data_IF_907589189574
#
_entry.id   IF_907589189574
#
_cell.length_a   1.000
_cell.length_b   1.000
_cell.length_c   1.000
_cell.angle_alpha   90.00
_cell.angle_beta   90.00
_cell.angle_gamma   90.00
#
_symmetry.space_group_name_H-M   'P 1'
#
loop_
_entity.id
_entity.type
_entity.pdbx_description
1 polymer ?
#
# COMPACT_ATOMS: atom_id res chain seq x y z
N UNK A 1 -8.39 -50.97 30.96
CA UNK A 1 -8.18 -49.58 30.40
C UNK A 1 -6.98 -49.33 30.89
N UNK A 2 -6.08 -49.58 29.97
CA UNK A 2 -4.24 -49.17 30.42
C UNK A 2 -4.54 -47.36 30.27
N UNK A 3 -4.24 -46.70 31.51
CA UNK A 3 -3.78 -45.12 31.74
C UNK A 3 -2.74 -45.25 31.25
N UNK A 4 -2.36 -43.96 30.49
CA UNK A 4 -1.23 -43.29 30.17
C UNK A 4 -0.14 -43.39 31.56
N UNK A 5 0.64 -43.96 31.10
CA UNK A 5 2.51 -43.51 32.34
C UNK A 5 2.32 -41.85 32.40
N UNK A 6 2.76 -41.64 33.48
CA UNK A 6 3.36 -40.44 34.32
C UNK A 6 4.10 -39.31 33.44
N UNK A 7 4.91 -40.31 32.62
CA UNK A 7 6.06 -39.89 31.67
C UNK A 7 4.48 -39.50 30.42
N UNK A 8 3.67 -40.17 29.89
CA UNK A 8 2.70 -39.95 29.30
C UNK A 8 2.18 -39.07 29.15
N UNK A 9 1.51 -38.45 30.57
CA UNK A 9 0.36 -37.34 30.53
C UNK A 9 1.22 -36.14 30.71
N UNK A 10 2.68 -36.28 31.29
CA UNK A 10 3.39 -34.83 31.28
C UNK A 10 3.98 -34.59 29.65
N UNK A 11 3.90 -35.39 28.83
CA UNK A 11 4.09 -35.36 27.78
C UNK A 11 3.45 -34.84 26.88
N UNK A 12 1.91 -35.27 27.18
CA UNK A 12 0.66 -34.94 26.25
C UNK A 12 0.42 -33.57 26.79
N UNK A 13 0.56 -32.87 28.10
CA UNK A 13 0.29 -31.94 28.50
C UNK A 13 1.13 -31.04 27.79
N UNK A 14 2.04 -31.12 27.74
CA UNK A 14 3.43 -30.18 27.38
C UNK A 14 2.98 -29.89 25.74
N UNK A 15 2.53 -31.32 24.75
CA UNK A 15 2.26 -30.96 23.42
C UNK A 15 1.19 -30.35 23.50
N UNK A 16 0.45 -30.17 24.48
CA UNK A 16 -1.26 -29.55 24.12
C UNK A 16 -0.58 -28.20 24.55
N UNK A 17 -0.03 -27.61 25.32
CA UNK A 17 0.63 -26.16 25.30
C UNK A 17 1.45 -25.81 24.58
N UNK A 18 2.33 -26.54 23.95
CA UNK A 18 3.23 -25.57 22.72
C UNK A 18 1.95 -25.64 22.03
N UNK A 19 1.07 -26.54 21.35
CA UNK A 19 0.04 -26.39 20.45
C UNK A 19 -1.06 -24.99 20.21
N UNK A 20 -1.12 -25.00 22.15
CA UNK A 20 -2.11 -23.41 22.81
C UNK A 20 -0.91 -22.63 22.41
N UNK A 21 0.15 -22.28 22.78
CA UNK A 21 0.81 -21.14 22.31
C UNK A 21 0.65 -20.85 21.08
N UNK A 22 1.22 -21.95 19.57
CA UNK A 22 1.39 -21.52 18.64
C UNK A 22 0.19 -21.03 17.58
N UNK A 23 -1.27 -21.64 18.33
CA UNK A 23 -2.28 -21.21 18.25
C UNK A 23 -3.01 -19.74 18.56
N UNK A 24 -2.26 -19.19 19.61
CA UNK A 24 -2.16 -17.71 20.20
C UNK A 24 -1.20 -17.21 19.75
N UNK A 25 -0.21 -17.55 19.00
CA UNK A 25 0.96 -16.57 18.39
C UNK A 25 0.55 -16.45 16.92
N UNK A 26 -0.03 -17.57 16.29
CA UNK A 26 -1.07 -17.95 14.86
C UNK A 26 -2.13 -16.67 14.56
N UNK A 27 -2.60 -16.61 15.61
CA UNK A 27 -3.65 -15.65 15.96
C UNK A 27 -3.36 -14.57 15.82
N UNK A 28 -2.12 -13.91 16.74
CA UNK A 28 -2.04 -12.71 16.73
C UNK A 28 -1.31 -12.15 16.42
N UNK A 29 -0.20 -12.76 15.12
CA UNK A 29 0.08 -12.63 13.90
C UNK A 29 -0.41 -12.05 12.60
N UNK A 30 -1.44 -12.96 12.37
CA UNK A 30 -3.12 -12.76 11.55
C UNK A 30 -3.71 -11.45 11.77
N UNK A 31 -4.53 -10.63 13.45
CA UNK A 31 -4.69 -9.74 14.02
C UNK A 31 -3.48 -8.67 13.71
N UNK A 32 -1.96 -8.82 13.79
CA UNK A 32 -1.34 -7.68 13.49
C UNK A 32 -1.20 -7.23 12.21
N UNK A 33 -1.00 -8.29 11.11
CA UNK A 33 -0.94 -8.05 10.02
C UNK A 33 -2.51 -7.37 9.50
N UNK A 34 -3.39 -7.57 10.00
CA UNK A 34 -4.75 -7.01 9.40
C UNK A 34 -4.58 -5.97 10.04
N UNK A 35 -4.52 -5.25 11.09
CA UNK A 35 -4.45 -3.61 11.73
C UNK A 35 -3.06 -3.05 10.94
N UNK A 36 -1.86 -3.53 10.55
CA UNK A 36 -0.66 -2.53 10.37
C UNK A 36 -1.46 -2.46 8.29
N UNK A 37 -2.41 -3.43 7.54
CA UNK A 37 -2.95 -3.14 6.69
C UNK A 37 -3.70 -1.98 6.71
N UNK A 38 -4.87 -2.36 7.44
CA UNK A 38 -5.72 -0.97 7.44
C UNK A 38 -5.04 0.10 8.38
N UNK A 39 -4.20 0.62 8.96
CA UNK A 39 -3.64 1.28 9.56
C UNK A 39 -2.88 2.04 7.93
N UNK A 40 -2.27 1.17 7.26
CA UNK A 40 -1.81 1.88 6.15
C UNK A 40 -2.61 2.57 5.02
N UNK A 41 -3.30 1.72 5.12
CA UNK A 41 -4.64 2.17 3.97
C UNK A 41 -5.47 3.29 3.94
N UNK A 42 -6.11 3.68 5.55
CA UNK A 42 -6.08 4.93 6.40
C UNK A 42 -5.28 6.31 5.82
N UNK A 43 -3.86 6.02 6.34
CA UNK A 43 -3.21 6.55 6.31
C UNK A 43 -2.55 7.22 4.69
N UNK A 44 -2.51 5.80 3.58
CA UNK A 44 -2.15 6.18 2.46
C UNK A 44 -3.75 7.23 1.48
N UNK A 45 -4.84 6.94 1.80
CA UNK A 45 -5.76 7.82 1.79
C UNK A 45 -5.59 9.20 1.74
N UNK A 46 -6.06 9.54 3.23
CA UNK A 46 -5.83 10.41 4.02
C UNK A 46 -4.10 11.24 3.22
N UNK A 47 -3.66 11.14 3.11
CA UNK A 47 -2.33 11.47 2.56
C UNK A 47 -3.07 12.22 0.74
N UNK A 48 -3.53 11.31 0.24
CA UNK A 48 -3.89 11.41 -1.09
C UNK A 48 -5.32 12.55 -0.92
N UNK A 49 -6.06 12.69 0.01
CA UNK A 49 -7.10 13.59 0.27
C UNK A 49 -6.33 14.85 0.54
N UNK A 50 -4.92 15.11 1.35
CA UNK A 50 -4.53 15.82 1.14
C UNK A 50 -3.61 16.58 -0.26
N UNK A 51 -3.67 15.78 -0.50
CA UNK A 51 -3.14 15.99 -2.31
C UNK A 51 -4.37 16.54 -2.78
N UNK A 52 -5.28 15.68 -3.22
CA UNK A 52 -6.99 16.39 -3.75
C UNK A 52 -7.25 18.10 -2.80
N UNK A 53 -6.98 18.59 -1.82
CA UNK A 53 -7.03 19.57 -1.53
C UNK A 53 -6.18 20.52 -1.96
N UNK A 54 -4.88 20.28 -2.33
CA UNK A 54 -3.93 21.42 -2.69
C UNK A 54 -4.46 21.39 -4.62
N UNK A 55 -5.07 20.30 -4.96
CA UNK A 55 -5.24 20.67 -6.59
C UNK A 55 -7.09 21.41 -6.14
N UNK A 56 -7.68 21.19 -5.30
CA UNK A 56 -8.36 21.96 -5.32
C UNK A 56 -8.53 23.28 -4.98
N UNK A 57 -7.47 24.10 -3.93
CA UNK A 57 -7.10 25.14 -3.85
C UNK A 57 -7.12 26.00 -5.11
N UNK A 58 -6.06 25.49 -5.94
CA UNK A 58 -5.57 26.20 -7.23
C UNK A 58 -7.17 25.80 -8.06
N UNK A 59 -7.75 25.18 -7.76
CA UNK A 59 -9.24 24.97 -8.70
C UNK A 59 -9.91 25.93 -8.53
N UNK A 60 -9.65 26.63 -7.32
CA UNK A 60 -10.53 27.41 -6.78
C UNK A 60 -10.05 28.93 -7.21
N UNK A 61 -8.53 29.06 -7.24
CA UNK A 61 -7.87 30.51 -7.66
C UNK A 61 -8.35 30.49 -9.49
N UNK A 62 -8.82 29.35 -10.28
CA UNK A 62 -9.19 29.61 -11.57
C UNK A 62 -10.08 30.21 -11.57
N UNK A 63 -11.72 29.67 -10.39
CA UNK A 63 -13.12 29.74 -10.67
C UNK A 63 -12.98 31.30 -9.98
N UNK A 64 -12.33 31.70 -9.39
CA UNK A 64 -12.06 33.34 -8.73
C UNK A 64 -11.56 34.16 -10.16
N UNK A 65 -10.71 33.61 -11.22
CA UNK A 65 -10.35 34.47 -11.99
C UNK A 65 -8.88 34.79 -11.74
N UNK A 66 -8.51 34.43 -10.53
CA UNK A 66 -6.94 34.98 -9.77
C UNK A 66 -5.91 34.12 -11.31
N UNK A 67 -5.98 33.17 -11.40
CA UNK A 67 -5.29 32.09 -12.36
C UNK A 67 -6.22 31.81 -13.56
N UNK A 68 -5.77 31.82 -14.89
CA UNK A 68 -5.95 30.96 -15.79
C UNK A 68 -6.30 29.21 -15.24
N UNK A 69 -6.94 28.74 -15.95
CA UNK A 69 -6.90 27.16 -15.91
C UNK A 69 -5.31 26.42 -16.08
N UNK A 70 -4.66 26.99 -17.18
CA UNK A 70 -3.19 26.47 -17.79
C UNK A 70 -2.62 26.83 -16.12
N UNK A 71 -2.39 27.62 -16.05
CA UNK A 71 -1.78 28.43 -14.80
C UNK A 71 -2.34 27.65 -13.33
N UNK A 72 -3.06 27.25 -12.81
CA UNK A 72 -3.79 26.80 -11.75
C UNK A 72 -3.10 24.81 -11.80
N UNK A 73 -3.28 24.63 -13.15
CA UNK A 73 -2.98 23.05 -13.88
C UNK A 73 -1.53 23.23 -13.09
N UNK A 74 -0.94 24.07 -13.34
CA UNK A 74 0.59 23.80 -13.61
C UNK A 74 1.15 24.53 -12.15
N UNK A 75 0.54 25.17 -11.41
CA UNK A 75 0.45 25.10 -9.79
C UNK A 75 0.73 24.21 -9.80
N UNK A 76 -0.31 23.54 -9.57
CA UNK A 76 -0.91 22.46 -9.00
C UNK A 76 0.28 21.26 -8.30
N UNK A 77 0.57 20.74 -10.39
CA UNK A 77 1.40 19.89 -10.60
C UNK A 77 2.70 19.97 -9.98
N UNK A 78 3.24 21.33 -10.15
CA UNK A 78 4.35 21.70 -9.43
C UNK A 78 4.58 21.80 -7.99
N UNK A 79 3.64 22.14 -7.39
CA UNK A 79 3.26 21.81 -5.57
C UNK A 79 3.06 19.78 -5.79
N UNK A 80 2.41 19.54 -6.03
CA UNK A 80 2.44 17.78 -5.97
C UNK A 80 4.13 17.30 -6.43
N UNK A 81 4.42 18.18 -7.38
CA UNK A 81 5.66 17.13 -7.66
C UNK A 81 6.85 17.32 -7.33
N UNK A 82 6.61 18.43 -6.13
CA UNK A 82 7.61 18.57 -5.13
C UNK A 82 7.39 17.85 -3.65
N UNK A 83 5.72 17.58 -3.37
CA UNK A 83 5.89 17.23 -2.36
C UNK A 83 6.14 15.77 -2.03
N UNK A 84 6.67 15.49 -0.88
CA UNK A 84 7.25 13.91 -0.33
C UNK A 84 6.93 13.90 0.80
N UNK A 85 6.39 13.01 1.72
CA UNK A 85 6.21 12.38 2.73
C UNK A 85 7.15 10.79 2.92
N UNK A 86 7.07 10.33 4.44
CA UNK A 86 7.47 9.14 4.79
C UNK A 86 9.08 8.92 4.42
N UNK A 87 9.39 7.35 3.65
CA UNK A 87 10.75 7.54 3.09
C UNK A 87 11.12 8.28 2.00
N UNK A 88 10.72 9.46 0.75
CA UNK A 88 10.79 9.45 -0.32
C UNK A 88 9.38 9.37 -1.21
N UNK A 89 8.18 8.64 -0.49
CA UNK A 89 6.71 8.46 -0.75
C UNK A 89 6.29 9.98 -1.47
N UNK A 90 5.47 9.74 -2.68
CA UNK A 90 5.38 10.42 -3.75
C UNK A 90 3.57 10.67 -4.57
N UNK A 91 3.21 11.78 -5.09
CA UNK A 91 2.36 11.79 -5.66
C UNK A 91 2.51 11.96 -6.91
N UNK A 92 1.63 11.00 -8.01
CA UNK A 92 1.43 11.34 -9.65
C UNK A 92 -0.05 11.63 -9.54
N UNK A 93 -0.09 12.01 -10.93
CA UNK A 93 -1.68 12.73 -11.66
C UNK A 93 -1.63 11.42 -12.56
N UNK A 94 -2.98 11.43 -13.27
CA UNK A 94 -2.78 10.36 -14.38
C UNK A 94 -4.43 11.08 -14.48
N UNK A 95 -5.11 11.38 -16.14
CA UNK A 95 -5.86 11.55 -16.44
C UNK A 95 -6.90 10.29 -16.80
N UNK A 96 -8.64 10.51 -16.97
CA UNK A 96 -9.65 9.33 -16.64
C UNK A 96 -9.18 8.96 -18.04
N UNK A 97 -8.37 8.84 -18.80
CA UNK A 97 -7.69 8.26 -20.07
C UNK A 97 -6.68 7.43 -19.72
N UNK A 98 -6.23 7.23 -18.33
CA UNK A 98 -5.40 6.73 -18.14
C UNK A 98 -3.91 7.07 -18.96
N UNK A 99 -4.08 8.83 -19.17
CA UNK A 99 -2.55 9.28 -19.19
C UNK A 99 -1.72 9.89 -18.27
N UNK A 100 -0.62 9.59 -18.17
CA UNK A 100 0.28 9.82 -17.53
C UNK A 100 0.15 11.47 -17.42
N UNK A 101 0.03 12.66 -16.26
CA UNK A 101 -0.34 14.12 -16.32
C UNK A 101 0.85 14.56 -15.23
N UNK A 102 1.41 13.85 -14.76
CA UNK A 102 2.68 13.95 -14.08
C UNK A 102 3.47 12.68 -13.05
N UNK A 103 4.42 12.54 -12.84
CA UNK A 103 5.09 11.27 -12.25
C UNK A 103 6.89 12.06 -11.77
N UNK A 104 6.90 12.58 -10.34
CA UNK A 104 8.22 12.92 -9.98
C UNK A 104 9.26 12.12 -10.50
N UNK A 105 9.29 10.96 -10.31
CA UNK A 105 10.44 9.61 -10.25
C UNK A 105 10.45 9.26 -11.98
N UNK A 106 9.37 9.30 -12.83
CA UNK A 106 9.14 8.66 -14.55
C UNK A 106 8.67 10.08 -15.18
N UNK A 107 9.55 10.80 -15.23
CA UNK A 107 8.94 12.01 -16.03
C UNK A 107 8.86 11.92 -17.67
N UNK A 108 9.58 10.57 -17.80
CA UNK A 108 9.61 10.13 -19.32
C UNK A 108 8.13 9.31 -19.50
N UNK A 109 7.34 9.53 -18.36
CA UNK A 109 6.26 8.66 -18.66
C UNK A 109 5.00 9.48 -19.25
N UNK A 110 5.37 11.37 -18.48
CA UNK A 110 4.40 11.92 -18.86
C UNK A 110 4.35 12.58 -20.49
N UNK A 111 2.79 12.13 -20.53
CA UNK A 111 1.83 12.53 -22.01
C UNK A 111 1.85 11.32 -22.50
N UNK A 112 2.46 9.82 -22.06
CA UNK A 112 2.36 8.75 -22.27
C UNK A 112 0.80 8.08 -22.81
N UNK A 113 0.19 7.47 -22.73
CA UNK A 113 -1.58 6.45 -22.81
C UNK A 113 -0.59 5.14 -22.32
N UNK A 114 -0.84 5.17 -20.62
CA UNK A 114 -0.47 3.76 -19.70
C UNK A 114 -1.70 2.65 -19.79
N UNK A 115 -2.63 3.07 -20.90
CA UNK A 115 -3.77 2.15 -21.30
C UNK A 115 -3.69 0.13 -21.16
N UNK A 116 -2.58 0.50 -21.51
CA UNK A 116 -1.85 -1.25 -22.52
C UNK A 116 -0.91 -1.30 -21.06
N UNK A 117 -0.21 -0.64 -20.43
CA UNK A 117 0.89 -1.18 -19.64
C UNK A 117 0.69 -1.48 -18.23
N UNK A 118 1.24 -2.96 -17.90
CA UNK A 118 0.84 -4.28 -16.94
C UNK A 118 2.42 -3.59 -16.15
N UNK A 119 1.72 -4.36 -14.81
CA UNK A 119 2.96 -4.35 -13.85
C UNK A 119 4.08 -5.90 -14.07
N UNK A 120 4.68 -6.36 -13.12
CA UNK A 120 6.11 -7.47 -13.60
C UNK A 120 4.26 -8.88 -13.43
N UNK A 121 3.41 -8.86 -12.43
CA UNK A 121 2.27 -9.86 -12.36
C UNK A 121 1.40 -9.58 -13.70
N UNK A 122 1.32 -8.41 -14.92
CA UNK A 122 0.08 -8.43 -15.47
C UNK A 122 -0.86 -7.41 -15.23
N UNK A 123 -0.87 -7.17 -14.22
CA UNK A 123 -2.05 -5.94 -13.61
C UNK A 123 -1.66 -4.60 -14.57
N UNK A 124 -2.96 -4.45 -15.19
CA UNK A 124 -3.40 -3.08 -15.66
C UNK A 124 -3.50 -1.88 -15.26
N UNK A 125 -2.62 -1.90 -13.95
CA UNK A 125 -2.92 -1.05 -12.92
C UNK A 125 -3.24 0.23 -12.83
N UNK A 126 -2.80 1.36 -14.30
CA UNK A 126 -3.35 2.65 -14.26
C UNK A 126 -4.66 2.52 -14.95
N UNK A 127 -5.47 1.80 -15.96
CA UNK A 127 -6.74 1.22 -16.02
C UNK A 127 -7.51 1.15 -15.08
N UNK A 128 -7.03 0.20 -14.01
CA UNK A 128 -7.79 -0.13 -12.94
C UNK A 128 -7.43 1.13 -11.72
N UNK A 129 -7.18 2.27 -11.98
CA UNK A 129 -6.95 3.17 -10.89
C UNK A 129 -8.01 4.31 -11.85
N UNK A 130 -8.19 3.83 -12.74
CA UNK A 130 -8.87 4.98 -13.61
C UNK A 130 -10.37 4.11 -13.25
N UNK A 131 -10.90 3.15 -13.42
CA UNK A 131 -11.95 2.19 -13.25
C UNK A 131 -12.47 2.78 -11.92
N UNK A 132 -11.80 2.78 -10.84
CA UNK A 132 -12.18 2.61 -9.09
C UNK A 132 -12.06 4.10 -9.24
N UNK A 133 -11.60 5.13 -9.86
CA UNK A 133 -11.89 6.62 -9.83
C UNK A 133 -12.47 7.15 -10.04
N UNK A 134 -13.75 6.39 -11.62
CA UNK A 134 -14.45 6.94 -12.01
C UNK A 134 -15.82 6.21 -11.56
N UNK A 135 -15.87 4.90 -10.65
CA UNK A 135 -16.62 4.25 -10.58
C UNK A 135 -17.06 4.83 -8.81
N UNK A 136 -16.15 4.45 -8.36
CA UNK A 136 -16.50 5.13 -6.76
C UNK A 136 -15.61 6.32 -6.28
N UNK A 137 -15.32 7.23 -7.39
CA UNK A 137 -14.27 8.42 -7.00
C UNK A 137 -12.79 8.51 -6.51
N UNK A 138 -12.32 7.25 -5.95
CA UNK A 138 -11.58 6.72 -5.58
C UNK A 138 -11.56 5.60 -4.68
N UNK A 139 -10.04 4.98 -4.72
CA UNK A 139 -10.08 3.21 -4.27
C UNK A 139 -8.25 2.85 -4.27
N UNK A 140 -8.30 1.83 -3.33
CA UNK A 140 -7.17 0.94 -3.66
C UNK A 140 -7.29 0.18 -4.66
N UNK A 141 -5.42 0.31 -5.12
CA UNK A 141 -5.14 -0.80 -6.17
C UNK A 141 -4.09 -1.08 -5.87
N UNK A 142 -3.54 -2.77 -5.96
CA UNK A 142 -2.26 -3.45 -5.81
C UNK A 142 -1.79 -3.73 -6.76
N UNK A 143 -0.27 -3.51 -6.73
CA UNK A 143 0.40 -3.48 -7.84
C UNK A 143 2.30 -3.82 -7.44
N UNK A 144 2.71 -4.37 -8.88
CA UNK A 144 4.27 -4.13 -8.41
C UNK A 144 4.76 -2.76 -9.15
N UNK A 145 5.72 -1.95 -8.51
CA UNK A 145 6.55 -0.57 -8.78
C UNK A 145 7.98 -0.35 -8.53
N UNK A 146 8.57 -0.03 -9.03
CA UNK A 146 10.08 0.12 -8.78
C UNK A 146 10.14 1.57 -7.86
N UNK A 147 10.67 1.33 -6.83
CA UNK A 147 11.13 1.94 -5.52
C UNK A 147 11.78 3.46 -6.19
N UNK A 148 11.65 4.99 -5.86
CA UNK A 148 12.75 5.73 -6.40
C UNK A 148 14.37 5.13 -6.48
N UNK A 149 14.73 5.24 -7.23
CA UNK A 149 16.39 5.28 -7.88
C UNK A 149 16.23 3.41 -7.59
N UNK A 150 15.47 2.90 -7.56
CA UNK A 150 15.48 1.07 -7.67
C UNK A 150 14.76 0.77 -9.18
N UNK A 151 15.42 -0.41 -9.42
CA UNK A 151 15.04 -0.67 -11.17
C UNK A 151 14.20 -2.30 -10.81
N UNK A 152 14.06 -3.06 -9.63
CA UNK A 152 13.20 -4.18 -9.10
C UNK A 152 12.02 -3.87 -8.86
N UNK A 153 11.29 -4.22 -9.29
CA UNK A 153 9.31 -3.62 -8.82
C UNK A 153 9.43 -3.96 -7.87
N UNK A 154 8.61 -3.65 -6.90
CA UNK A 154 8.38 -4.03 -5.15
C UNK A 154 6.48 -4.07 -5.19
N UNK A 155 6.26 -4.74 -4.09
CA UNK A 155 4.71 -4.61 -3.91
C UNK A 155 4.29 -3.31 -3.65
N UNK A 156 3.48 -2.84 -4.11
CA UNK A 156 2.71 -1.79 -3.74
C UNK A 156 1.47 -1.32 -3.56
N UNK A 157 0.70 -1.21 -2.60
CA UNK A 157 -0.68 -0.18 -2.14
C UNK A 157 -0.61 0.89 -2.62
N UNK A 158 -1.66 1.51 -3.38
CA UNK A 158 -1.98 2.45 -4.14
C UNK A 158 -3.31 3.34 -3.66
N UNK A 159 -3.39 4.49 -3.09
CA UNK A 159 -5.02 5.00 -2.96
C UNK A 159 -5.25 5.93 -4.11
N UNK A 160 -6.27 6.11 -5.08
CA UNK A 160 -6.11 7.08 -5.69
C UNK A 160 -7.68 7.65 -5.83
N UNK A 161 -7.82 9.17 -6.08
CA UNK A 161 -8.98 9.93 -6.53
C UNK A 161 -9.42 10.55 -7.03
N UNK A 162 -10.65 10.59 -7.98
CA UNK A 162 -10.69 11.32 -8.70
C UNK A 162 -11.05 13.33 -8.74
N UNK A 163 -10.20 13.93 -9.38
CA UNK A 163 -10.65 15.32 -9.19
C UNK A 163 -11.15 15.52 -10.53
N UNK A 164 -12.84 15.60 -10.46
CA UNK A 164 -13.34 16.11 -11.47
C UNK A 164 -13.83 17.27 -12.44
N UNK A 165 -13.84 18.39 -11.68
CA UNK A 165 -13.48 19.40 -12.81
C UNK A 165 -12.40 19.81 -13.37
N UNK A 166 -10.82 18.97 -13.22
CA UNK A 166 -9.74 18.79 -14.11
C UNK A 166 -9.72 17.56 -15.12
N UNK A 167 -10.36 16.27 -14.79
CA UNK A 167 -10.20 15.04 -15.15
C UNK A 167 -9.09 14.52 -14.33
N UNK A 168 -9.11 14.59 -13.85
CA UNK A 168 -7.38 14.07 -12.82
C UNK A 168 -7.92 13.10 -11.95
N UNK A 169 -6.66 11.95 -12.08
CA UNK A 169 -6.67 10.89 -10.72
C UNK A 169 -5.36 11.07 -10.08
N UNK A 170 -5.90 11.48 -8.59
CA UNK A 170 -4.49 11.95 -8.26
C UNK A 170 -3.95 10.68 -6.75
N UNK A 171 -2.94 10.14 -7.59
CA UNK A 171 -2.72 8.75 -6.40
C UNK A 171 -1.19 9.09 -5.87
N UNK A 172 -1.13 7.87 -4.61
CA UNK A 172 -0.09 7.86 -3.86
C UNK A 172 -0.21 6.39 -3.50
N UNK A 173 1.12 6.54 -2.85
CA UNK A 173 1.10 4.51 -2.16
C UNK A 173 2.08 4.29 -1.73
N UNK A 174 1.81 3.35 -0.98
CA UNK A 174 3.37 2.54 -0.16
C UNK A 174 3.70 1.57 -0.65
N UNK A 175 4.91 1.24 0.10
CA UNK A 175 5.84 0.00 -0.56
C UNK A 175 5.16 -1.60 0.56
N UNK A 176 5.03 -2.53 0.03
CA UNK A 176 4.85 -3.06 1.24
C UNK A 176 5.09 -4.78 1.76
N UNK A 177 6.24 -4.60 0.89
CA UNK A 177 7.54 -5.45 1.38
C UNK A 177 8.57 -5.52 2.39
N UNK A 178 8.85 -4.18 3.21
CA UNK A 178 9.18 -4.37 4.37
C UNK A 178 8.24 -4.92 5.65
N UNK A 179 6.85 -4.47 5.13
CA UNK A 179 6.12 -4.97 6.28
C UNK A 179 5.85 -6.58 5.97
N UNK A 180 5.69 -7.08 4.94
CA UNK A 180 5.83 -8.55 4.64
C UNK A 180 7.15 -9.48 5.10
N UNK A 181 7.98 -8.55 5.25
CA UNK A 181 9.23 -9.05 5.93
C UNK A 181 9.35 -9.13 7.07
N UNK A 182 8.76 -8.04 8.00
CA UNK A 182 8.73 -7.87 9.85
C UNK A 182 7.74 -8.99 10.01
N UNK A 183 6.90 -9.22 9.50
CA UNK A 183 6.03 -10.33 9.95
C UNK A 183 6.29 -11.49 9.59
N UNK A 184 7.05 -11.96 9.00
CA UNK A 184 7.76 -13.12 8.45
C UNK A 184 9.25 -13.45 9.00
N UNK A 185 9.46 -12.65 9.26
CA UNK A 185 10.46 -12.10 10.63
C UNK A 185 10.26 -12.84 12.08
N UNK A 186 9.25 -11.96 12.45
CA UNK A 186 8.33 -12.46 13.48
C UNK A 186 8.02 -14.07 13.96
N UNK A 187 7.31 -14.55 12.49
CA UNK A 187 6.87 -15.86 12.70
C UNK A 187 7.59 -16.64 12.52
N UNK A 188 8.71 -16.66 12.43
CA UNK A 188 10.31 -17.88 12.20
C UNK A 188 10.47 -17.89 13.77
N UNK A 189 10.55 -16.37 14.26
CA UNK A 189 11.06 -16.53 15.01
C UNK A 189 10.33 -17.14 16.65
N UNK A 190 8.79 -16.93 16.46
CA UNK A 190 7.86 -17.57 17.57
C UNK A 190 8.01 -19.08 17.08
N UNK A 191 8.22 -19.69 15.69
CA UNK A 191 8.39 -20.94 15.12
C UNK A 191 10.01 -21.45 15.99
N UNK A 192 10.74 -20.73 16.07
CA UNK A 192 12.25 -21.46 16.73
C UNK A 192 11.82 -21.47 18.23
N UNK A 193 11.46 -20.42 18.91
CA UNK A 193 11.20 -20.80 19.95
C UNK A 193 10.19 -21.59 20.38
N UNK A 194 8.48 -22.01 19.42
CA UNK A 194 8.07 -23.29 19.77
C UNK A 194 8.77 -24.16 20.15
N UNK A 195 9.68 -24.70 18.95
CA UNK A 195 10.94 -26.14 18.25
C UNK A 195 11.70 -26.38 19.79
N UNK A 196 12.27 -24.98 20.39
CA UNK A 196 12.90 -25.15 21.42
C UNK A 196 12.24 -25.56 22.64
N UNK A 197 11.11 -25.35 22.33
CA UNK A 197 10.70 -25.73 24.00
C UNK A 197 9.89 -27.10 24.01
N UNK A 198 9.88 -27.50 22.91
CA UNK A 198 9.59 -28.96 22.08
C UNK A 198 10.64 -29.77 22.83
N UNK A 199 12.00 -29.20 21.98
CA UNK A 199 12.69 -30.26 22.25
C UNK A 199 13.23 -30.19 23.85
N UNK A 200 13.32 -29.17 24.95
CA UNK A 200 13.47 -29.29 25.79
C UNK A 200 12.75 -29.56 26.77
N UNK A 201 11.54 -30.08 26.56
CA UNK A 201 10.42 -30.89 26.80
C UNK A 201 10.15 -32.40 26.77
N UNK A 202 10.61 -32.93 25.60
CA UNK A 202 10.91 -34.51 25.14
C UNK A 202 12.18 -34.86 25.74
#
# INVERSE_FOLDING_TARGET
MGGLTISGRVNLLSVLAVAGLLLVAGLSLMRLDGVLRDEIADRTQKTVEVAHSVVAHYHAQERLGVMTRAQAQAAALSTLRALRYGQDDYFWVNDMQPRMVMHPFSPQLEGEDLSAKTDADGVFMFREMTEVARRDGGGFVNYRWAKPGQQEPAPKVSYVQAFKPWGWVIGSGVYTDQIVATVGRAALALGGMALAVAVAVG
#
